data_IF_101326990662
#
_entry.id   IF_101326990662
#
_cell.length_a   1.000
_cell.length_b   1.000
_cell.length_c   1.000
_cell.angle_alpha   90.00
_cell.angle_beta   90.00
_cell.angle_gamma   90.00
#
_symmetry.space_group_name_H-M   'P 1'
#
loop_
_entity.id
_entity.type
_entity.pdbx_description
1 polymer ?
#
# COMPACT_ATOMS: atom_id res chain seq x y z
N UNK A 1 0.49 11.24 -2.87
CA UNK A 1 0.01 10.13 -2.29
C UNK A 1 0.95 9.85 -1.61
N UNK A 2 1.90 9.16 -2.00
CA UNK A 2 2.72 8.06 -1.26
C UNK A 2 3.31 8.74 0.09
N UNK A 3 3.78 9.77 -0.60
CA UNK A 3 4.83 10.79 0.86
C UNK A 3 3.63 11.36 1.66
N UNK A 4 2.31 11.80 1.82
CA UNK A 4 1.57 11.93 2.74
C UNK A 4 1.35 10.70 3.28
N UNK A 5 1.17 9.20 3.40
CA UNK A 5 1.36 8.01 3.90
C UNK A 5 2.70 7.79 4.78
N UNK A 6 3.70 8.56 4.61
CA UNK A 6 4.85 8.22 4.69
C UNK A 6 4.78 8.99 6.12
N UNK A 7 3.99 10.23 6.27
CA UNK A 7 4.31 11.19 6.75
C UNK A 7 3.01 10.70 8.40
N UNK A 8 2.05 10.31 7.93
CA UNK A 8 0.94 9.56 8.60
C UNK A 8 1.45 8.09 9.15
N UNK A 9 2.33 7.79 9.19
CA UNK A 9 2.93 6.49 9.42
C UNK A 9 4.38 7.01 10.58
N UNK A 10 4.71 7.94 10.82
CA UNK A 10 5.18 8.48 11.69
C UNK A 10 4.23 8.99 13.08
N UNK A 11 5.67 9.84 14.08
CA UNK A 11 5.23 10.03 15.32
C UNK A 11 3.90 9.34 16.28
N UNK A 12 3.17 10.72 17.31
CA UNK A 12 2.15 9.37 17.76
C UNK A 12 0.76 9.02 17.01
N UNK A 13 0.60 9.62 15.64
CA UNK A 13 -0.34 9.08 15.05
C UNK A 13 0.34 7.87 14.13
N UNK A 14 1.73 7.55 14.05
CA UNK A 14 2.51 6.20 14.01
C UNK A 14 2.37 4.90 14.56
N UNK A 15 2.34 5.58 16.36
CA UNK A 15 2.41 4.69 17.23
C UNK A 15 0.43 4.36 17.63
N UNK A 16 -0.07 5.74 17.51
CA UNK A 16 -1.50 4.63 17.44
C UNK A 16 -2.12 3.39 16.79
N UNK A 17 -1.33 3.60 15.21
CA UNK A 17 -1.51 2.78 14.30
C UNK A 17 -2.88 3.22 13.36
N UNK A 18 -2.69 3.11 12.39
CA UNK A 18 -4.53 2.66 11.69
C UNK A 18 -4.90 1.67 11.98
N UNK A 19 -5.72 1.73 12.42
CA UNK A 19 -6.35 1.03 12.83
C UNK A 19 -6.88 -0.69 11.98
N UNK A 20 -6.76 -0.36 10.48
CA UNK A 20 -7.23 -0.88 9.37
C UNK A 20 -5.90 -2.18 9.11
N UNK A 21 -4.41 -1.15 9.40
CA UNK A 21 -3.25 -2.13 9.41
C UNK A 21 -2.97 -2.74 10.36
N UNK A 22 -3.90 -2.54 11.62
CA UNK A 22 -3.18 -3.66 13.09
C UNK A 22 -4.39 -4.74 12.88
N UNK A 23 -5.52 -4.07 12.04
CA UNK A 23 -6.83 -5.38 11.48
C UNK A 23 -6.45 -6.32 10.40
N UNK A 24 -5.34 -5.83 9.71
CA UNK A 24 -4.62 -6.74 8.75
C UNK A 24 -3.54 -7.52 8.89
N UNK A 25 -3.19 -7.63 9.72
CA UNK A 25 -1.95 -8.06 10.81
C UNK A 25 -3.12 -9.41 11.88
N UNK A 26 -4.23 -9.22 12.09
CA UNK A 26 -5.20 -10.00 12.83
C UNK A 26 -6.20 -10.70 12.06
N UNK A 27 -6.06 -10.87 10.95
CA UNK A 27 -7.51 -11.81 9.77
C UNK A 27 -7.62 -12.80 10.61
N UNK A 28 -6.68 -13.46 10.98
CA UNK A 28 -7.04 -14.69 12.54
C UNK A 28 -7.97 -15.04 13.37
N UNK A 29 -8.56 -13.60 13.68
CA UNK A 29 -9.18 -12.87 14.58
C UNK A 29 -10.49 -12.33 14.48
N UNK A 30 -11.11 -12.35 13.26
CA UNK A 30 -11.70 -11.10 13.09
C UNK A 30 -13.35 -12.24 12.32
N UNK A 31 -14.23 -11.77 12.98
CA UNK A 31 -15.22 -11.77 12.92
C UNK A 31 -15.67 -12.03 11.08
N UNK A 32 -16.42 -12.35 10.75
CA UNK A 32 -16.79 -12.46 8.59
C UNK A 32 -17.27 -11.30 8.51
N UNK A 33 -17.93 -10.36 9.31
CA UNK A 33 -18.48 -9.18 8.97
C UNK A 33 -17.29 -8.20 9.14
N UNK A 34 -16.37 -8.16 9.82
CA UNK A 34 -15.14 -7.40 9.62
C UNK A 34 -14.36 -7.39 8.71
N UNK A 35 -14.23 -9.49 8.18
CA UNK A 35 -13.08 -10.04 7.64
C UNK A 35 -14.16 -8.96 5.90
N UNK A 36 -15.19 -8.69 5.90
CA UNK A 36 -15.62 -8.08 4.62
C UNK A 36 -15.62 -6.23 4.16
N UNK A 37 -15.43 -5.88 5.46
CA UNK A 37 -15.64 -4.16 5.73
C UNK A 37 -13.68 -4.21 4.88
N UNK A 38 -12.75 -5.20 5.81
CA UNK A 38 -11.81 -5.34 5.57
C UNK A 38 -11.24 -5.59 3.94
N UNK A 39 -11.77 -6.79 3.06
CA UNK A 39 -11.89 -6.77 2.03
C UNK A 39 -11.80 -5.76 1.55
N UNK A 40 -13.44 -5.06 1.73
CA UNK A 40 -13.96 -4.28 0.18
C UNK A 40 -13.10 -2.65 0.14
N UNK A 41 -12.42 -2.34 1.96
CA UNK A 41 -11.27 -1.12 1.45
C UNK A 41 -10.14 -1.47 0.92
N UNK A 42 -9.88 -3.05 0.94
CA UNK A 42 -8.47 -3.60 -0.21
C UNK A 42 -9.28 -3.36 -1.21
N UNK A 43 -10.32 -3.59 -2.01
CA UNK A 43 -10.19 -3.63 -3.24
C UNK A 43 -10.91 -2.36 -3.99
N UNK A 44 -11.20 -1.43 -3.28
CA UNK A 44 -11.24 -0.22 -3.46
C UNK A 44 -9.81 1.01 -3.61
N UNK A 45 -9.39 0.24 -2.01
CA UNK A 45 -7.48 0.99 -2.71
C UNK A 45 -6.87 -0.36 -3.71
N UNK A 46 -7.11 -1.37 -4.18
CA UNK A 46 -6.40 -1.65 -5.79
C UNK A 46 -6.94 -1.42 -6.79
N UNK A 47 -8.49 -0.86 -7.00
CA UNK A 47 -8.88 -0.09 -7.65
C UNK A 47 -8.36 1.75 -8.21
N UNK A 48 -8.58 2.07 -6.98
CA UNK A 48 -7.29 3.19 -7.13
C UNK A 48 -6.10 3.26 -7.47
N UNK A 49 -5.15 2.19 -7.26
CA UNK A 49 -4.24 1.98 -7.80
C UNK A 49 -4.33 1.58 -9.38
N UNK A 50 -4.82 0.82 -9.43
CA UNK A 50 -5.02 0.10 -11.02
C UNK A 50 -5.55 1.34 -11.84
N UNK A 51 -6.36 2.13 -11.39
CA UNK A 51 -7.02 3.34 -12.15
C UNK A 51 -5.49 4.35 -12.63
N UNK A 52 -4.56 4.58 -11.71
CA UNK A 52 -3.39 5.48 -11.81
C UNK A 52 -2.58 4.59 -12.69
N UNK A 53 -2.22 3.61 -12.80
CA UNK A 53 -1.27 2.82 -13.87
C UNK A 53 -1.93 2.81 -14.92
N UNK A 54 -3.30 3.08 -15.35
CA UNK A 54 -4.13 2.65 -16.34
C UNK A 54 -3.71 4.36 -16.85
N UNK A 55 -4.13 5.16 -16.25
CA UNK A 55 -4.16 6.74 -16.74
C UNK A 55 -2.42 6.98 -17.03
N UNK A 56 -1.57 6.28 -16.06
CA UNK A 56 0.38 6.63 -16.65
C UNK A 56 0.61 6.25 -17.93
N UNK A 57 -0.07 4.79 -18.13
CA UNK A 57 -0.36 3.91 -19.40
C UNK A 57 -1.09 5.20 -20.65
N UNK A 58 -2.17 5.62 -20.38
CA UNK A 58 -2.28 6.59 -21.28
C UNK A 58 -1.60 8.00 -21.74
N UNK A 59 -1.31 8.64 -20.53
CA UNK A 59 -0.58 9.51 -20.47
C UNK A 59 0.87 9.50 -20.51
N UNK A 60 1.46 8.56 -21.38
CA UNK A 60 2.50 8.09 -21.15
C UNK A 60 3.84 7.91 -19.86
N UNK A 61 3.30 8.11 -19.29
CA UNK A 61 4.49 8.14 -17.45
C UNK A 61 4.66 6.27 -17.15
N UNK A 62 3.84 5.70 -17.51
CA UNK A 62 4.09 4.41 -17.29
C UNK A 62 4.25 4.02 -18.46
N UNK A 63 5.37 2.83 -18.83
CA UNK A 63 5.48 2.35 -20.36
C UNK A 63 4.47 1.14 -20.39
N UNK A 64 3.94 1.09 -21.66
CA UNK A 64 2.78 -0.20 -22.09
C UNK A 64 2.93 -1.55 -22.18
N UNK A 65 4.46 -1.55 -21.53
CA UNK A 65 4.78 -3.08 -20.92
C UNK A 65 4.81 -3.68 -20.04
N UNK A 66 4.73 -2.23 -19.00
CA UNK A 66 3.81 -2.94 -17.87
C UNK A 66 3.04 -3.65 -17.74
N UNK A 67 2.96 -5.06 -16.67
CA UNK A 67 1.61 -5.36 -16.40
C UNK A 67 1.12 -4.85 -15.79
N UNK A 68 -0.32 -4.01 -15.81
CA UNK A 68 -0.83 -3.33 -15.05
C UNK A 68 -1.67 -3.87 -14.00
N UNK A 69 -2.13 -5.13 -14.29
CA UNK A 69 -2.58 -6.10 -13.34
C UNK A 69 -1.90 -6.64 -12.03
N UNK A 70 -0.34 -6.90 -12.39
CA UNK A 70 0.48 -7.56 -11.58
C UNK A 70 1.01 -6.19 -11.12
N UNK A 71 1.29 -5.10 -11.39
CA UNK A 71 1.67 -4.05 -10.79
C UNK A 71 1.05 -3.58 -9.74
N UNK A 72 0.18 -3.64 -10.28
CA UNK A 72 -1.95 -3.22 -9.00
C UNK A 72 -1.30 -3.88 -7.96
N UNK A 73 -1.22 -5.19 -8.40
CA UNK A 73 -1.19 -6.15 -7.04
C UNK A 73 -0.47 -6.05 -6.01
N UNK A 74 1.01 -5.96 -7.19
CA UNK A 74 2.45 -5.73 -5.98
C UNK A 74 2.23 -4.74 -5.16
N UNK A 75 1.96 -3.64 -6.01
CA UNK A 75 1.72 -2.18 -5.44
C UNK A 75 1.02 -1.99 -3.82
N UNK A 76 -0.32 -3.01 -3.68
CA UNK A 76 -1.05 -2.83 -3.11
C UNK A 76 -0.78 -3.53 -2.16
N UNK A 77 0.32 -4.90 -2.17
CA UNK A 77 0.85 -5.58 -1.27
C UNK A 77 2.13 -4.98 -0.55
N UNK A 78 3.07 -3.67 -0.72
CA UNK A 78 3.75 -3.49 -0.43
C UNK A 78 2.96 -2.51 0.66
N UNK A 79 1.74 -1.56 -0.03
CA UNK A 79 1.11 -0.31 0.43
C UNK A 79 1.04 -1.34 2.22
N UNK A 80 0.05 -2.22 2.22
CA UNK A 80 -0.05 -2.80 3.21
C UNK A 80 0.62 -3.50 3.95
N UNK A 81 1.99 -3.77 3.78
CA UNK A 81 3.17 -4.23 4.44
C UNK A 81 4.14 -3.08 4.99
N UNK A 82 3.94 -1.90 4.70
CA UNK A 82 4.69 -0.64 4.97
C UNK A 82 3.71 -0.32 6.32
N UNK A 83 2.56 -0.53 5.95
CA UNK A 83 1.70 -0.01 7.47
C UNK A 83 1.61 -1.08 8.48
N UNK A 84 2.22 -2.32 8.23
CA UNK A 84 2.23 -3.41 9.24
C UNK A 84 4.41 -3.23 10.21
N UNK A 85 5.48 -3.07 8.91
CA UNK A 85 6.43 -3.20 9.28
C UNK A 85 7.11 -1.81 9.49
N UNK A 86 6.25 -0.56 9.25
CA UNK A 86 6.83 0.78 9.32
C UNK A 86 5.73 0.86 10.97
N UNK A 87 5.16 0.06 11.95
CA UNK A 87 5.24 0.41 12.63
C UNK A 87 6.45 -0.34 13.96
N UNK A 88 7.51 -0.92 13.14
CA UNK A 88 8.46 -1.56 14.02
C UNK A 88 9.89 -0.72 14.17
N UNK A 89 10.83 -1.14 14.93
CA UNK A 89 11.80 0.07 15.07
C UNK A 89 12.91 0.13 13.63
N UNK A 90 12.52 -0.56 12.43
CA UNK A 90 13.18 0.39 11.40
C UNK A 90 13.68 1.18 11.08
N UNK A 91 14.92 1.60 10.46
CA UNK A 91 15.30 3.17 10.14
C UNK A 91 14.18 3.51 9.12
N UNK A 92 14.01 4.62 9.26
CA UNK A 92 12.86 5.32 7.79
C UNK A 92 13.79 5.09 6.34
N UNK A 93 14.82 5.13 6.23
CA UNK A 93 15.55 5.11 5.05
C UNK A 93 15.68 3.72 4.55
N UNK A 94 15.47 2.92 5.19
CA UNK A 94 15.20 1.22 4.87
C UNK A 94 14.01 1.01 4.26
N UNK A 95 12.70 1.74 4.64
CA UNK A 95 11.34 1.75 4.44
C UNK A 95 10.99 2.75 2.88
N UNK A 96 12.21 3.75 2.91
CA UNK A 96 11.79 4.52 1.78
C UNK A 96 12.96 4.01 0.88
N UNK A 97 13.64 2.91 0.83
CA UNK A 97 14.76 2.38 -0.03
C UNK A 97 13.82 1.33 -0.90
N UNK A 98 12.66 0.74 0.45
CA UNK A 98 11.83 -0.42 -0.12
C UNK A 98 10.67 0.57 -1.32
N UNK A 99 10.41 1.28 -1.14
CA UNK A 99 8.94 2.14 -1.85
C UNK A 99 9.83 2.43 -2.98
N UNK A 100 11.02 3.04 -3.17
CA UNK A 100 11.87 3.48 -4.62
C UNK A 100 12.12 2.39 -5.22
N UNK A 101 12.16 1.08 -4.72
CA UNK A 101 12.61 -0.29 -5.30
C UNK A 101 11.19 -0.43 -5.98
N UNK A 102 10.33 -0.46 -5.20
CA UNK A 102 8.91 -0.78 -6.05
C UNK A 102 8.20 0.52 -6.82
N UNK A 103 8.70 1.47 -6.69
CA UNK A 103 8.18 2.58 -7.76
C UNK A 103 8.94 2.15 -9.41
N UNK A 104 10.11 1.45 -9.09
CA UNK A 104 10.96 0.81 -10.58
C UNK A 104 9.68 -0.56 -11.48
N UNK A 105 8.97 -0.83 -10.43
CA UNK A 105 7.77 -1.80 -11.32
C UNK A 105 6.77 -1.08 -12.43
N UNK A 106 6.87 -0.10 -11.89
CA UNK A 106 6.45 1.38 -12.81
C UNK A 106 7.21 2.21 -14.27
N UNK A 107 8.13 1.56 -14.04
CA UNK A 107 8.98 1.75 -14.98
C UNK A 107 9.44 0.46 -16.43
#
# INVERSE_FOLDING_TARGET
MLAFYLDSAEGEEGRRGCLVAGAATDMSTFDPEMAAVVAGALAATEAQIGRLVTQGQADGSIPASVDAAATTVALLCLLQGLRVVGKTARPRDTLAAAVATALKLLD
#
